data_IF_000964034926
#
_entry.id   IF_000964034926
#
_cell.length_a   1.000
_cell.length_b   1.000
_cell.length_c   1.000
_cell.angle_alpha   90.00
_cell.angle_beta   90.00
_cell.angle_gamma   90.00
#
_symmetry.space_group_name_H-M   'P 1'
#
loop_
_entity.id
_entity.type
_entity.pdbx_description
1 polymer ?
#
# COMPACT_ATOMS: atom_id res chain seq x y z
N UNK A 1 -1.89 -12.67 -14.98
CA UNK A 1 -0.69 -13.32 -14.49
C UNK A 1 -1.38 -14.86 -14.51
N UNK A 2 -0.12 -15.29 -15.52
CA UNK A 2 -0.36 -16.93 -15.19
C UNK A 2 -0.79 -17.75 -14.08
N UNK A 3 -1.26 -19.24 -14.17
CA UNK A 3 -1.80 -19.84 -13.03
C UNK A 3 -0.75 -20.20 -12.27
N UNK A 4 0.29 -21.06 -13.24
CA UNK A 4 1.68 -21.64 -12.78
C UNK A 4 2.36 -20.71 -11.74
N UNK A 5 2.50 -19.52 -12.38
CA UNK A 5 3.20 -18.41 -11.90
C UNK A 5 2.97 -17.81 -10.63
N UNK A 6 1.43 -17.57 -10.29
CA UNK A 6 1.22 -17.60 -8.92
C UNK A 6 1.00 -18.53 -8.05
N UNK A 7 1.41 -19.62 -8.50
CA UNK A 7 0.92 -20.64 -7.73
C UNK A 7 2.54 -20.89 -6.85
N UNK A 8 3.96 -20.43 -8.62
CA UNK A 8 4.82 -20.86 -7.88
C UNK A 8 5.64 -19.68 -7.14
N UNK A 9 5.02 -18.33 -6.69
CA UNK A 9 5.00 -17.39 -6.20
C UNK A 9 4.64 -17.40 -4.73
N UNK A 10 3.47 -18.95 -4.70
CA UNK A 10 3.16 -18.69 -3.30
C UNK A 10 1.79 -18.05 -2.48
N UNK A 11 1.31 -17.89 -4.44
CA UNK A 11 -0.08 -16.38 -3.97
C UNK A 11 0.33 -15.12 -3.51
N UNK A 12 -0.56 -14.49 -2.69
CA UNK A 12 -0.77 -12.93 -2.24
C UNK A 12 -0.14 -13.36 -0.74
N UNK A 13 0.88 -12.66 -0.70
CA UNK A 13 1.43 -12.55 0.94
C UNK A 13 0.39 -12.42 2.00
N UNK A 14 0.33 -12.92 3.13
CA UNK A 14 -0.50 -12.91 4.33
C UNK A 14 -0.08 -12.17 5.20
N UNK A 15 0.94 -11.15 5.16
CA UNK A 15 1.78 -10.28 5.84
C UNK A 15 0.96 -8.69 5.83
N UNK A 16 0.24 -8.76 5.04
CA UNK A 16 -0.79 -7.33 4.54
C UNK A 16 -2.32 -7.47 4.86
N UNK A 17 -2.99 -6.71 5.14
CA UNK A 17 -3.79 -6.64 5.71
C UNK A 17 -4.73 -5.61 4.19
N UNK A 18 -4.06 -4.92 3.81
CA UNK A 18 -4.08 -3.76 2.46
C UNK A 18 -2.97 -2.69 2.21
N UNK A 19 -2.99 -2.12 1.75
CA UNK A 19 -1.83 -1.63 0.89
C UNK A 19 -0.14 -2.07 1.07
N UNK A 20 0.32 -1.90 -0.10
CA UNK A 20 1.85 -2.70 -0.62
C UNK A 20 1.66 -4.11 -0.30
N UNK A 21 0.54 -4.81 -0.62
CA UNK A 21 0.63 -6.39 -0.62
C UNK A 21 0.35 -6.57 -2.78
N UNK A 22 0.18 -5.45 -3.49
CA UNK A 22 0.47 -5.49 -4.53
C UNK A 22 1.79 -5.05 -5.13
N UNK A 23 2.50 -4.10 -4.44
CA UNK A 23 3.94 -4.18 -4.40
C UNK A 23 4.69 -4.92 -4.23
N UNK A 24 4.48 -5.64 -2.94
CA UNK A 24 5.16 -6.95 -2.94
C UNK A 24 4.83 -8.07 -3.70
N UNK A 25 3.66 -8.04 -4.22
CA UNK A 25 3.28 -9.30 -5.51
C UNK A 25 3.94 -9.24 -6.72
N UNK A 26 4.30 -7.66 -7.10
CA UNK A 26 4.95 -6.80 -8.65
C UNK A 26 6.40 -7.27 -8.13
N UNK A 27 6.65 -7.32 -7.15
CA UNK A 27 8.36 -7.15 -6.62
C UNK A 27 8.67 -8.49 -6.79
N UNK A 28 8.03 -9.90 -6.11
CA UNK A 28 7.86 -11.50 -6.07
C UNK A 28 7.69 -11.65 -7.73
N UNK A 29 7.55 -11.16 -8.41
CA UNK A 29 7.11 -11.12 -9.89
C UNK A 29 8.25 -10.66 -10.82
N UNK A 30 8.73 -10.26 -10.24
CA UNK A 30 10.01 -9.23 -11.00
C UNK A 30 11.40 -10.57 -10.79
N UNK A 31 11.24 -10.86 -9.72
CA UNK A 31 12.32 -11.87 -9.21
C UNK A 31 12.32 -13.15 -9.08
N UNK A 32 11.11 -13.75 -9.95
CA UNK A 32 11.08 -14.71 -10.97
C UNK A 32 11.01 -14.63 -12.21
N UNK A 33 11.24 -13.52 -12.77
CA UNK A 33 11.57 -13.20 -14.17
C UNK A 33 10.12 -12.80 -15.12
N UNK A 34 9.44 -12.33 -14.46
CA UNK A 34 8.30 -11.97 -15.06
C UNK A 34 7.96 -10.40 -15.20
N UNK A 35 7.61 -10.05 -16.09
CA UNK A 35 7.20 -8.52 -16.53
C UNK A 35 6.05 -7.90 -16.21
N UNK A 36 6.23 -6.59 -15.58
CA UNK A 36 4.63 -5.68 -15.31
C UNK A 36 4.94 -4.48 -16.60
N UNK A 37 3.52 -5.14 -17.09
CA UNK A 37 3.62 -4.20 -18.23
C UNK A 37 2.17 -3.44 -17.94
N UNK A 38 2.02 -2.13 -18.21
CA UNK A 38 1.04 -1.37 -18.01
C UNK A 38 0.03 -1.38 -20.03
N UNK A 39 -1.36 -1.26 -19.99
CA UNK A 39 -1.82 -1.17 -21.10
C UNK A 39 -2.92 -0.58 -21.38
N UNK A 40 -2.91 0.41 -21.92
CA UNK A 40 -4.37 1.37 -22.20
C UNK A 40 -5.46 0.98 -23.18
N UNK A 41 -4.93 -0.46 -23.64
CA UNK A 41 -5.81 -1.19 -24.49
C UNK A 41 -7.38 -1.91 -23.77
N UNK A 42 -7.15 -2.19 -22.30
CA UNK A 42 -8.17 -2.04 -21.21
C UNK A 42 -8.38 -1.30 -20.20
N UNK A 43 -9.52 -1.29 -20.33
CA UNK A 43 -10.26 -0.20 -18.81
C UNK A 43 -11.26 -0.17 -18.30
N UNK A 44 -10.68 -0.12 -16.68
CA UNK A 44 -11.69 -0.13 -15.67
C UNK A 44 -11.79 0.93 -15.01
N UNK A 45 -12.84 1.51 -14.55
CA UNK A 45 -13.36 2.28 -14.10
C UNK A 45 -13.04 1.96 -12.32
N UNK A 46 -12.37 2.66 -11.65
CA UNK A 46 -12.45 2.17 -10.26
C UNK A 46 -12.85 3.22 -9.02
N UNK A 47 -14.02 3.01 -8.50
CA UNK A 47 -14.57 3.97 -7.75
C UNK A 47 -13.85 3.87 -6.33
N UNK A 48 -12.60 4.72 -6.54
CA UNK A 48 -11.47 5.21 -5.60
C UNK A 48 -12.30 5.80 -3.88
N UNK A 49 -11.82 5.15 -2.75
CA UNK A 49 -12.30 5.63 -1.50
C UNK A 49 -13.64 5.02 -0.63
N UNK A 50 -14.33 4.45 -1.82
CA UNK A 50 -15.38 3.91 -1.10
C UNK A 50 -15.49 3.02 0.11
N UNK A 51 -15.27 2.27 -0.43
CA UNK A 51 -14.88 1.33 0.96
C UNK A 51 -14.34 2.09 2.22
N UNK A 52 -13.45 2.82 1.85
CA UNK A 52 -12.67 3.42 3.74
C UNK A 52 -13.25 4.91 3.39
N UNK A 53 -14.04 5.29 2.87
CA UNK A 53 -14.67 6.28 3.33
C UNK A 53 -15.68 7.29 4.42
N UNK A 54 -15.89 6.02 5.25
CA UNK A 54 -16.34 5.84 6.96
C UNK A 54 -15.02 5.75 7.98
N UNK A 55 -13.91 5.14 7.33
CA UNK A 55 -12.58 4.84 8.67
C UNK A 55 -12.18 6.36 8.91
N UNK A 56 -11.88 6.45 10.33
CA UNK A 56 -11.46 6.85 10.62
C UNK A 56 -9.08 7.53 10.30
N UNK A 57 -9.08 8.67 9.59
CA UNK A 57 -8.04 9.00 9.75
C UNK A 57 -6.70 8.45 9.74
N UNK A 58 -6.75 8.42 11.61
CA UNK A 58 -5.87 8.02 12.02
C UNK A 58 -5.48 6.41 11.78
N UNK A 59 -6.88 5.70 12.27
CA UNK A 59 -6.80 3.66 11.78
C UNK A 59 -6.27 3.79 10.82
N UNK A 60 -6.52 4.49 9.39
CA UNK A 60 -6.09 4.15 7.96
C UNK A 60 -4.48 4.37 8.18
N UNK A 61 -3.95 5.27 8.42
CA UNK A 61 -2.61 6.04 8.87
C UNK A 61 -1.60 4.99 9.53
N UNK A 62 -2.33 4.12 10.46
CA UNK A 62 -1.97 2.80 11.33
C UNK A 62 -1.25 2.07 10.44
N UNK A 63 -2.60 1.35 9.60
CA UNK A 63 -2.60 0.15 9.03
C UNK A 63 -1.27 0.12 7.74
N UNK A 64 -1.55 1.41 7.04
CA UNK A 64 -0.94 2.07 5.76
C UNK A 64 0.82 1.98 6.37
N UNK A 65 1.54 2.70 7.52
CA UNK A 65 2.62 2.58 8.04
C UNK A 65 2.83 0.99 8.53
N UNK A 66 2.14 0.55 8.48
CA UNK A 66 2.38 -1.00 9.36
C UNK A 66 2.74 -1.77 7.98
N UNK A 67 1.90 -1.87 6.79
CA UNK A 67 2.13 -2.43 5.81
C UNK A 67 3.30 -1.88 4.78
N UNK A 68 3.77 -0.81 4.82
CA UNK A 68 5.01 0.21 4.27
C UNK A 68 6.04 -0.31 5.34
N UNK A 69 6.18 -0.72 6.44
CA UNK A 69 7.16 -0.84 7.25
C UNK A 69 7.27 -2.58 6.59
N UNK A 70 6.37 -3.33 6.72
CA UNK A 70 6.91 -4.61 6.83
C UNK A 70 7.49 -4.52 5.17
N UNK A 71 7.03 -4.41 4.40
CA UNK A 71 7.81 -4.01 2.59
C UNK A 71 9.00 -3.77 2.62
N UNK A 72 9.10 -2.50 3.55
CA UNK A 72 10.79 -2.19 3.53
C UNK A 72 11.52 -3.06 4.37
N UNK A 73 11.13 -3.58 5.19
CA UNK A 73 11.93 -4.90 6.01
C UNK A 73 11.97 -5.80 4.92
N UNK A 74 11.59 -6.09 4.03
CA UNK A 74 11.33 -7.60 3.01
C UNK A 74 13.00 -7.51 2.34
N UNK A 75 12.70 -6.07 1.78
CA UNK A 75 13.52 -5.29 0.25
C UNK A 75 14.57 -4.58 -0.05
N UNK A 76 14.66 -3.60 1.55
CA UNK A 76 15.40 -2.55 1.57
C UNK A 76 16.55 -2.83 2.64
N UNK A 77 17.13 -1.78 2.59
CA UNK A 77 17.87 -1.63 4.33
C UNK A 77 17.79 -1.56 5.36
N UNK A 78 18.53 -1.80 6.54
CA UNK A 78 17.70 -1.61 7.89
C UNK A 78 17.72 -0.11 8.10
N UNK A 79 18.74 0.99 7.80
CA UNK A 79 18.41 2.02 7.55
C UNK A 79 17.23 2.73 7.02
N UNK A 80 16.80 2.26 5.75
CA UNK A 80 15.71 2.79 5.19
C UNK A 80 14.39 2.63 5.98
N UNK A 81 14.40 1.52 6.56
CA UNK A 81 13.55 0.92 7.17
C UNK A 81 13.19 1.79 8.89
N UNK A 82 14.76 1.66 9.17
CA UNK A 82 14.49 2.67 10.56
C UNK A 82 13.98 4.09 10.30
N UNK A 83 14.66 4.49 9.16
CA UNK A 83 14.03 6.29 9.31
C UNK A 83 12.55 6.46 8.53
N UNK A 84 12.08 5.51 8.08
CA UNK A 84 10.25 5.09 7.84
C UNK A 84 9.69 4.78 8.98
N UNK A 85 10.42 3.91 9.65
CA UNK A 85 9.68 3.73 11.33
C UNK A 85 9.13 5.11 12.19
N UNK A 86 11.00 5.90 12.14
CA UNK A 86 10.55 6.97 12.92
C UNK A 86 9.84 8.45 11.78
N UNK A 87 9.64 8.66 11.03
CA UNK A 87 9.17 9.52 10.15
C UNK A 87 7.44 8.66 9.94
N UNK A 88 7.45 7.36 10.42
CA UNK A 88 5.73 6.83 10.22
C UNK A 88 5.43 7.01 12.34
N UNK A 89 6.38 7.96 13.13
CA UNK A 89 5.55 8.30 13.96
C UNK A 89 4.88 10.18 14.12
N UNK A 90 5.80 10.51 13.50
CA UNK A 90 5.73 12.04 12.81
C UNK A 90 4.01 11.62 11.60
N UNK A 91 4.01 10.94 11.27
CA UNK A 91 2.28 10.81 10.59
C UNK A 91 1.54 9.82 10.87
N UNK A 92 1.81 8.93 12.15
CA UNK A 92 0.54 9.25 13.01
C UNK A 92 0.30 10.37 13.94
N UNK A 93 0.89 11.47 14.48
CA UNK A 93 0.80 12.53 15.33
C UNK A 93 0.12 13.57 14.23
N UNK A 94 0.70 13.47 13.01
CA UNK A 94 0.05 14.29 11.94
C UNK A 94 -1.30 14.02 11.44
N UNK A 95 -1.76 12.71 11.43
CA UNK A 95 -2.64 12.13 11.21
C UNK A 95 -4.08 12.24 12.42
N UNK A 96 -3.22 11.99 13.56
CA UNK A 96 -4.25 12.39 14.32
C UNK A 96 -4.72 13.64 14.71
N UNK A 97 -3.72 14.82 14.67
CA UNK A 97 -4.20 16.68 14.58
C UNK A 97 -4.87 16.31 13.24
N UNK A 98 -5.35 15.83 12.29
CA UNK A 98 -5.90 16.22 11.10
C UNK A 98 -6.95 15.68 11.21
N UNK A 99 -7.09 14.60 12.40
CA UNK A 99 -8.60 13.89 12.38
C UNK A 99 -8.87 15.39 13.62
N UNK A 100 -8.74 15.56 14.57
CA UNK A 100 -8.94 16.65 16.02
C UNK A 100 -9.51 17.77 14.88
N UNK A 101 -8.90 18.07 14.45
CA UNK A 101 -9.14 19.17 13.50
C UNK A 101 -10.47 19.33 12.17
N UNK A 102 -10.82 18.12 12.10
CA UNK A 102 -11.70 17.58 10.84
C UNK A 102 -11.15 18.04 9.37
N UNK A 103 -9.95 18.44 9.09
CA UNK A 103 -9.44 18.56 8.29
C UNK A 103 -9.92 17.58 6.94
N UNK A 104 -10.82 17.97 5.99
CA UNK A 104 -11.62 17.47 5.20
C UNK A 104 -10.75 16.67 3.69
N UNK A 105 -10.46 15.59 3.86
CA UNK A 105 -9.75 15.34 2.84
C UNK A 105 -9.42 16.02 1.47
N UNK A 106 -8.43 15.91 0.69
CA UNK A 106 -9.30 16.29 -0.60
C UNK A 106 -9.73 15.41 -1.64
N UNK A 107 -10.89 16.23 -2.14
CA UNK A 107 -12.04 15.19 -2.81
C UNK A 107 -10.72 14.67 -3.93
N UNK A 108 -11.00 13.51 -4.11
CA UNK A 108 -10.24 12.81 -5.97
C UNK A 108 -10.70 13.52 -6.66
N UNK A 109 -9.74 13.33 -7.67
CA UNK A 109 -10.29 13.64 -9.26
C UNK A 109 -11.75 13.33 -9.76
N UNK A 110 -12.68 14.01 -10.05
CA UNK A 110 -13.94 13.91 -10.65
C UNK A 110 -12.93 13.41 -11.98
N UNK A 111 -13.09 11.99 -12.40
CA UNK A 111 -13.18 11.51 -14.02
C UNK A 111 -14.14 11.41 -13.81
#
# INVERSE_FOLDING_TARGET
IKKEVIKKIGGWSQDYFIWWEDVDLCTRLIKVGERIIYTPKSRVIHHESKSFAQQLSFAKQKIFNKSMLIYFQKYHSRLDWFVLKMAGWDSLVLSLLAQIFKFKPKTQSRL
#
